data_IF_988418440432
#
_entry.id   IF_988418440432
#
_cell.length_a   1.000
_cell.length_b   1.000
_cell.length_c   1.000
_cell.angle_alpha   90.00
_cell.angle_beta   90.00
_cell.angle_gamma   90.00
#
_symmetry.space_group_name_H-M   'P 1'
#
loop_
_entity.id
_entity.type
_entity.pdbx_description
1 polymer ?
#
# COMPACT_ATOMS: atom_id res chain seq x y z
N UNK A 1 25.26 -4.86 -17.34
CA UNK A 1 25.36 -5.76 -18.49
C UNK A 1 23.55 -5.72 -19.10
N UNK A 2 22.97 -5.15 -19.66
CA UNK A 2 21.52 -5.59 -19.86
C UNK A 2 21.76 -7.29 -20.99
N UNK A 3 20.87 -8.01 -19.62
CA UNK A 3 20.54 -9.36 -20.43
C UNK A 3 19.14 -8.87 -21.17
N UNK A 4 19.68 -9.26 -22.66
CA UNK A 4 18.65 -9.88 -23.61
C UNK A 4 18.04 -10.75 -22.67
N UNK A 5 16.43 -10.35 -22.55
CA UNK A 5 15.65 -11.09 -22.27
C UNK A 5 15.10 -12.22 -23.51
N UNK A 6 15.89 -13.19 -23.63
CA UNK A 6 15.17 -14.07 -24.47
C UNK A 6 14.12 -14.38 -25.00
N UNK A 7 13.07 -13.73 -25.66
CA UNK A 7 11.52 -13.70 -25.95
C UNK A 7 11.20 -15.04 -26.44
N UNK A 8 11.81 -16.37 -26.11
CA UNK A 8 11.03 -17.70 -26.27
C UNK A 8 10.71 -18.30 -24.34
N UNK A 9 11.90 -17.59 -23.80
CA UNK A 9 11.53 -18.15 -22.31
C UNK A 9 9.92 -17.92 -21.97
N UNK A 10 9.29 -18.57 -20.92
CA UNK A 10 7.90 -18.67 -20.49
C UNK A 10 8.38 -17.41 -19.20
N UNK A 11 7.27 -16.66 -18.74
CA UNK A 11 7.09 -16.03 -17.69
C UNK A 11 7.03 -16.74 -16.61
N UNK A 12 7.71 -16.40 -15.84
CA UNK A 12 7.78 -16.64 -14.35
C UNK A 12 7.59 -15.81 -13.31
N UNK A 13 7.35 -15.93 -12.10
CA UNK A 13 7.38 -15.42 -11.01
C UNK A 13 8.90 -15.33 -10.31
N UNK A 14 9.74 -16.54 -10.47
CA UNK A 14 10.66 -16.90 -9.63
C UNK A 14 12.03 -15.54 -9.51
N UNK A 15 12.18 -14.51 -10.78
CA UNK A 15 13.10 -13.83 -10.69
C UNK A 15 12.71 -12.87 -9.49
N UNK A 16 11.36 -12.64 -9.15
CA UNK A 16 11.04 -11.34 -7.98
C UNK A 16 11.20 -11.25 -7.08
N UNK A 17 11.44 -12.40 -6.28
CA UNK A 17 11.38 -13.01 -5.00
C UNK A 17 10.16 -13.27 -4.43
N UNK A 18 9.43 -13.79 -5.35
CA UNK A 18 7.98 -13.95 -5.07
C UNK A 18 7.68 -14.81 -4.29
N UNK A 19 6.96 -15.02 -3.16
CA UNK A 19 6.74 -16.44 -2.31
C UNK A 19 5.30 -16.60 -3.04
N UNK A 20 5.50 -17.99 -3.16
CA UNK A 20 4.29 -18.73 -3.95
C UNK A 20 3.14 -18.83 -2.91
N UNK A 21 3.25 -18.83 -2.11
CA UNK A 21 2.39 -18.66 -0.74
C UNK A 21 1.93 -18.03 -0.38
N UNK A 22 2.57 -16.85 -0.47
CA UNK A 22 2.41 -15.17 0.26
C UNK A 22 2.09 -14.22 -0.51
N UNK A 23 2.50 -14.51 -1.51
CA UNK A 23 2.49 -13.55 -3.14
C UNK A 23 3.78 -12.57 -2.21
N UNK A 24 3.64 -11.08 -2.65
CA UNK A 24 4.54 -9.77 -1.80
C UNK A 24 4.44 -10.24 -0.69
N UNK A 25 3.79 -10.95 0.48
CA UNK A 25 4.07 -10.65 2.01
C UNK A 25 5.52 -11.39 2.27
N UNK A 26 6.20 -10.58 3.13
CA UNK A 26 7.49 -10.98 3.27
C UNK A 26 7.12 -12.59 4.42
N UNK A 27 8.02 -13.77 3.64
CA UNK A 27 7.63 -15.18 4.70
C UNK A 27 8.39 -15.05 5.78
N UNK A 28 7.37 -15.56 6.96
CA UNK A 28 8.54 -15.63 8.04
C UNK A 28 9.33 -14.22 8.80
N UNK A 29 8.51 -12.51 8.89
CA UNK A 29 9.21 -11.84 8.95
C UNK A 29 9.75 -12.18 10.58
N UNK A 30 10.94 -11.52 10.65
CA UNK A 30 12.23 -11.66 11.91
C UNK A 30 11.02 -11.37 12.86
N UNK A 31 11.24 -11.55 14.24
CA UNK A 31 10.68 -10.57 15.27
C UNK A 31 11.84 -10.07 16.31
N UNK A 32 12.99 -10.25 15.92
CA UNK A 32 14.29 -9.66 17.19
C UNK A 32 15.10 -9.26 15.89
N UNK A 33 16.23 -8.25 16.06
CA UNK A 33 17.31 -7.88 15.45
C UNK A 33 18.41 -8.86 15.69
N UNK A 34 19.45 -8.42 15.70
CA UNK A 34 20.81 -8.97 16.42
C UNK A 34 20.99 -8.20 17.83
N UNK A 35 21.64 -8.55 19.03
CA UNK A 35 21.60 -7.65 19.62
C UNK A 35 22.28 -6.48 19.79
N UNK A 36 23.07 -6.02 18.74
CA UNK A 36 23.46 -4.61 18.76
C UNK A 36 22.69 -3.52 18.57
N UNK A 37 21.57 -4.14 17.60
CA UNK A 37 19.96 -3.25 17.65
C UNK A 37 18.96 -3.37 18.45
N UNK A 38 19.30 -3.90 19.84
CA UNK A 38 18.44 -3.72 20.45
C UNK A 38 17.65 -2.40 21.14
N UNK A 39 18.60 -1.46 20.78
CA UNK A 39 18.35 0.20 21.27
C UNK A 39 17.05 0.69 20.09
N UNK A 40 17.09 0.05 19.07
CA UNK A 40 16.11 0.35 18.00
C UNK A 40 14.70 -0.33 18.90
N UNK A 41 14.74 -1.36 18.81
CA UNK A 41 13.54 -2.31 18.87
C UNK A 41 12.68 -1.73 20.43
N UNK A 42 13.40 -1.80 21.44
CA UNK A 42 13.08 -1.40 22.71
C UNK A 42 12.17 0.09 22.83
N UNK A 43 12.86 1.13 21.39
CA UNK A 43 11.52 2.43 21.46
C UNK A 43 10.79 2.34 20.32
N UNK A 44 10.91 1.30 19.10
CA UNK A 44 10.04 1.10 18.75
C UNK A 44 8.90 0.10 18.42
N UNK A 45 8.79 -1.06 19.50
CA UNK A 45 7.88 -1.67 20.33
C UNK A 45 6.94 -0.94 21.12
N UNK A 46 7.66 0.30 21.86
CA UNK A 46 6.91 1.27 22.33
C UNK A 46 6.46 2.52 22.03
N UNK A 47 6.59 2.60 20.65
CA UNK A 47 6.33 3.71 20.08
C UNK A 47 4.73 4.64 20.41
N UNK A 48 3.79 3.98 21.03
CA UNK A 48 2.33 3.92 21.31
C UNK A 48 2.80 5.05 22.64
N UNK A 49 2.87 3.79 23.14
CA UNK A 49 3.33 4.44 24.77
C UNK A 49 3.92 5.73 24.64
N UNK A 50 5.38 5.94 24.13
CA UNK A 50 5.86 6.88 24.01
C UNK A 50 5.45 8.42 23.63
N UNK A 51 4.91 8.16 22.38
CA UNK A 51 3.83 9.08 21.63
C UNK A 51 2.93 9.89 22.90
N UNK A 52 2.16 8.58 23.12
CA UNK A 52 1.19 9.14 24.36
C UNK A 52 1.92 9.87 25.81
N UNK A 53 2.92 9.50 26.28
CA UNK A 53 3.70 10.24 27.35
C UNK A 53 4.35 11.29 26.77
N UNK A 54 4.42 11.58 25.48
CA UNK A 54 5.29 13.07 25.00
C UNK A 54 6.76 12.72 25.40
N UNK A 55 6.94 11.27 25.52
CA UNK A 55 8.59 11.22 25.42
C UNK A 55 9.25 10.49 24.52
N UNK A 56 8.66 10.17 23.23
CA UNK A 56 9.28 9.60 22.05
C UNK A 56 10.31 10.21 21.54
N UNK A 57 10.32 11.58 21.29
CA UNK A 57 11.81 12.33 20.64
C UNK A 57 12.51 12.77 22.14
N UNK A 58 12.47 12.74 23.59
CA UNK A 58 13.43 12.82 24.12
C UNK A 58 14.18 11.19 24.14
N UNK A 59 13.29 10.13 23.91
CA UNK A 59 14.03 8.96 24.22
C UNK A 59 14.67 8.69 22.75
N UNK A 60 14.17 9.34 21.35
CA UNK A 60 15.16 9.11 19.89
C UNK A 60 16.19 10.16 20.39
N UNK A 61 16.65 11.35 20.95
CA UNK A 61 17.54 11.85 21.06
C UNK A 61 18.62 11.34 22.27
N UNK A 62 18.44 10.67 22.99
CA UNK A 62 19.29 9.81 23.62
C UNK A 62 19.46 8.61 23.55
N UNK A 63 18.96 8.14 21.93
CA UNK A 63 19.30 7.11 21.36
C UNK A 63 20.68 6.93 20.38
N UNK A 64 21.79 5.64 20.71
CA UNK A 64 22.95 5.68 20.54
C UNK A 64 22.80 5.76 19.02
N UNK A 65 23.45 5.94 18.01
CA UNK A 65 23.62 6.19 16.64
C UNK A 65 24.12 4.90 16.25
N UNK A 66 23.30 4.12 15.72
CA UNK A 66 23.98 2.28 15.26
C UNK A 66 24.15 2.46 13.69
N UNK A 67 25.55 1.61 13.37
CA UNK A 67 25.58 1.23 12.28
C UNK A 67 24.73 0.18 11.22
N UNK A 68 24.21 0.16 9.94
CA UNK A 68 23.83 -0.50 9.71
C UNK A 68 24.80 -1.90 9.12
N UNK A 69 25.66 -1.97 9.39
CA UNK A 69 27.25 -2.96 8.78
C UNK A 69 26.49 -4.16 9.38
N UNK A 70 26.08 -4.54 10.26
CA UNK A 70 25.72 -5.80 11.08
C UNK A 70 24.34 -6.41 10.20
N UNK A 71 23.80 -5.82 9.65
CA UNK A 71 22.54 -6.06 9.13
C UNK A 71 22.89 -6.61 7.46
N UNK A 72 22.48 -8.23 7.77
CA UNK A 72 23.02 -8.76 6.67
C UNK A 72 22.29 -9.77 5.92
N UNK A 73 20.84 -10.03 6.58
CA UNK A 73 20.09 -10.80 5.84
C UNK A 73 18.91 -9.94 5.74
N UNK A 74 17.91 -9.98 4.21
CA UNK A 74 16.69 -9.16 4.17
C UNK A 74 16.02 -8.92 5.19
N UNK A 75 15.56 -9.95 5.75
CA UNK A 75 14.45 -10.49 6.79
C UNK A 75 15.24 -9.27 7.77
N UNK A 76 16.32 -9.30 8.36
CA UNK A 76 16.70 -7.84 9.17
C UNK A 76 16.89 -6.82 9.17
N UNK A 77 16.95 -6.53 7.85
CA UNK A 77 16.53 -5.16 6.81
C UNK A 77 15.35 -4.62 7.05
N UNK A 78 14.22 -5.64 6.31
CA UNK A 78 13.40 -5.38 6.41
C UNK A 78 12.44 -5.04 8.21
N UNK A 79 12.76 -6.02 8.78
CA UNK A 79 12.62 -5.45 10.24
C UNK A 79 13.30 -3.97 10.71
N UNK A 80 14.41 -3.80 10.80
CA UNK A 80 15.37 -2.13 10.84
C UNK A 80 14.64 -1.57 9.90
N UNK A 81 13.81 -1.71 8.99
CA UNK A 81 13.44 -0.39 8.08
C UNK A 81 12.25 -0.24 8.80
N UNK A 82 10.81 -1.30 9.08
CA UNK A 82 9.70 -0.94 9.77
C UNK A 82 10.65 -0.32 11.02
N UNK A 83 11.20 -0.90 11.90
CA UNK A 83 11.62 -0.12 13.50
C UNK A 83 11.84 1.23 13.17
N UNK A 84 12.39 1.67 12.37
CA UNK A 84 12.95 3.20 12.27
C UNK A 84 11.65 3.98 11.31
N UNK A 85 11.12 2.91 10.43
CA UNK A 85 9.79 3.50 9.75
C UNK A 85 8.57 4.52 11.03
N UNK A 86 8.41 3.47 11.76
CA UNK A 86 7.50 3.29 12.80
C UNK A 86 8.04 4.56 14.06
N UNK A 87 9.17 4.13 14.38
CA UNK A 87 9.98 5.68 15.22
C UNK A 87 9.89 6.81 14.77
N UNK A 88 10.28 6.94 13.18
CA UNK A 88 9.71 8.06 12.46
C UNK A 88 8.82 8.67 12.02
N UNK A 89 7.79 8.18 11.87
CA UNK A 89 6.40 8.47 11.97
C UNK A 89 5.98 9.25 13.47
N UNK A 90 6.12 8.54 14.63
CA UNK A 90 5.31 8.76 15.88
C UNK A 90 6.56 10.03 16.43
N UNK A 91 7.94 10.40 15.74
CA UNK A 91 9.03 11.12 16.14
C UNK A 91 8.38 12.53 15.53
N UNK A 92 8.14 12.28 14.30
CA UNK A 92 7.45 13.67 13.15
C UNK A 92 6.43 13.80 14.02
N UNK A 93 5.19 13.40 14.13
CA UNK A 93 3.79 13.61 14.57
C UNK A 93 3.40 13.51 15.56
N UNK A 94 4.47 13.60 16.99
CA UNK A 94 4.19 13.25 18.79
C UNK A 94 3.11 13.95 18.98
N UNK A 95 3.35 15.57 18.58
CA UNK A 95 2.33 16.59 18.87
C UNK A 95 1.46 16.86 17.84
N UNK A 96 0.68 16.02 16.99
CA UNK A 96 0.43 15.91 16.16
C UNK A 96 0.54 17.25 15.18
N UNK A 97 -0.35 17.95 14.27
CA UNK A 97 -0.34 18.70 13.53
C UNK A 97 0.18 20.53 13.78
N UNK A 98 -0.20 20.48 15.51
CA UNK A 98 0.31 21.95 16.34
C UNK A 98 1.70 22.14 16.42
N UNK A 99 2.95 20.99 16.59
CA UNK A 99 4.16 21.18 16.37
C UNK A 99 4.53 20.42 16.37
N UNK A 100 4.75 20.06 14.63
CA UNK A 100 5.47 19.87 13.61
C UNK A 100 6.99 19.88 13.50
N UNK A 101 7.91 18.89 13.32
CA UNK A 101 9.58 18.99 13.42
C UNK A 101 9.86 19.28 12.04
N UNK A 102 10.74 19.67 11.75
CA UNK A 102 11.37 20.33 10.55
C UNK A 102 12.41 19.51 9.94
N UNK A 103 13.17 18.69 11.26
CA UNK A 103 14.07 18.15 11.13
C UNK A 103 14.57 16.32 11.78
N UNK A 104 14.78 15.28 11.61
CA UNK A 104 14.94 14.07 11.42
C UNK A 104 16.30 14.08 12.35
N UNK A 105 16.55 13.81 13.72
CA UNK A 105 17.79 13.50 14.35
C UNK A 105 18.80 12.43 14.01
N UNK A 106 19.77 12.89 13.21
CA UNK A 106 20.69 11.72 12.87
C UNK A 106 20.75 10.23 13.29
N UNK A 107 20.86 10.67 14.74
CA UNK A 107 21.01 8.96 15.36
C UNK A 107 19.65 8.27 14.87
N UNK A 108 18.69 8.52 13.84
CA UNK A 108 17.32 8.17 13.41
C UNK A 108 17.44 8.05 11.77
N UNK A 109 17.64 9.50 11.38
CA UNK A 109 17.88 10.29 9.90
C UNK A 109 19.14 8.82 9.16
N UNK A 110 20.26 8.69 9.42
CA UNK A 110 21.48 8.54 9.08
C UNK A 110 20.97 6.69 8.92
N UNK A 111 21.11 6.14 9.39
CA UNK A 111 20.35 4.75 9.52
C UNK A 111 19.41 4.09 8.63
N UNK A 112 18.26 5.37 8.69
CA UNK A 112 17.00 5.10 8.36
C UNK A 112 17.31 5.36 6.54
N UNK A 113 17.99 6.44 6.42
CA UNK A 113 18.42 6.65 4.87
C UNK A 113 19.72 5.38 4.15
N UNK A 114 20.53 5.09 5.04
CA UNK A 114 21.20 3.93 4.57
C UNK A 114 20.44 2.56 4.52
N UNK A 115 19.45 2.35 4.99
CA UNK A 115 18.84 1.40 5.08
C UNK A 115 17.83 1.23 3.77
N UNK A 116 17.04 2.54 3.40
CA UNK A 116 16.48 2.85 2.39
C UNK A 116 16.72 2.39 0.95
N UNK A 117 18.29 3.23 0.98
CA UNK A 117 18.83 2.86 -0.50
C UNK A 117 19.42 1.74 -0.41
N UNK A 118 19.82 0.55 0.67
CA UNK A 118 19.81 -0.88 0.58
C UNK A 118 19.01 -1.34 -0.01
N UNK A 119 17.71 -1.16 0.45
CA UNK A 119 16.07 -1.96 0.58
C UNK A 119 15.23 -1.39 -0.84
N UNK A 120 16.29 -0.41 -1.70
CA UNK A 120 15.75 0.51 -2.74
C UNK A 120 13.99 0.74 -2.54
N UNK A 121 13.86 1.58 -1.15
CA UNK A 121 12.86 2.14 -0.48
C UNK A 121 12.75 3.68 -0.55
N UNK A 122 11.85 4.24 -0.07
CA UNK A 122 12.52 5.81 0.51
C UNK A 122 12.20 5.64 2.49
N UNK A 123 13.11 6.57 2.81
CA UNK A 123 12.66 6.96 4.54
C UNK A 123 11.85 7.25 5.16
N UNK A 124 11.22 6.69 4.68
CA UNK A 124 9.48 6.73 5.63
C UNK A 124 9.01 6.00 5.40
N UNK A 125 7.95 5.26 6.57
CA UNK A 125 7.10 4.20 6.38
C UNK A 125 6.31 3.97 5.60
N UNK A 126 6.62 2.77 4.90
CA UNK A 126 5.66 2.35 3.24
C UNK A 126 4.54 0.99 4.26
N UNK A 127 4.04 0.83 3.28
CA UNK A 127 2.64 -0.66 2.37
C UNK A 127 4.11 -1.87 2.66
N UNK A 128 5.00 -1.68 2.33
CA UNK A 128 6.28 -2.75 2.56
C UNK A 128 6.66 -3.36 3.55
N UNK A 129 6.45 -2.08 4.59
CA UNK A 129 6.79 -2.51 5.61
C UNK A 129 5.83 -2.11 6.61
N UNK A 130 4.60 -1.49 6.75
CA UNK A 130 3.39 -1.50 8.07
C UNK A 130 2.68 -2.82 7.99
N UNK A 131 2.48 -3.31 6.05
CA UNK A 131 1.66 -4.16 5.87
C UNK A 131 2.63 -5.78 5.79
N UNK A 132 3.35 -5.73 5.08
CA UNK A 132 3.79 -6.83 3.86
C UNK A 132 5.27 -7.48 4.85
N UNK A 133 5.28 -6.89 5.90
CA UNK A 133 6.31 -7.07 6.77
C UNK A 133 6.40 -7.10 8.78
N UNK A 134 5.03 -6.60 9.04
CA UNK A 134 4.72 -6.10 9.85
C UNK A 134 3.53 -7.07 10.92
N UNK A 135 3.52 -8.08 10.73
CA UNK A 135 3.13 -9.60 11.17
C UNK A 135 3.78 -10.83 11.57
N UNK A 136 3.11 -11.73 12.93
CA UNK A 136 3.24 -13.08 12.84
C UNK A 136 2.58 -13.56 13.22
N UNK A 137 2.65 -14.98 13.44
CA UNK A 137 1.43 -15.56 14.07
C UNK A 137 1.21 -15.85 15.75
N UNK A 138 0.57 -15.75 16.38
CA UNK A 138 0.11 -15.75 17.89
C UNK A 138 0.01 -16.58 18.07
N UNK A 139 -0.44 -17.53 17.37
CA UNK A 139 -0.76 -19.16 17.61
C UNK A 139 -1.22 -19.70 16.83
N UNK A 140 -1.02 -20.85 17.15
CA UNK A 140 -1.05 -22.57 16.49
C UNK A 140 -2.36 -22.40 14.96
N UNK A 141 -3.36 -21.99 15.44
CA UNK A 141 -4.71 -21.87 14.78
C UNK A 141 -4.85 -20.46 14.04
N UNK A 142 -3.34 -19.75 13.95
CA UNK A 142 -3.31 -18.84 12.54
C UNK A 142 -4.03 -17.69 13.13
N UNK A 143 -3.83 -16.93 14.07
CA UNK A 143 -4.52 -15.95 14.51
C UNK A 143 -2.92 -14.53 14.29
N UNK A 144 -3.49 -13.45 13.29
CA UNK A 144 -1.85 -12.70 13.56
C UNK A 144 -2.20 -11.48 14.40
N UNK A 145 -0.80 -11.34 14.63
CA UNK A 145 -0.25 -10.03 15.34
C UNK A 145 0.88 -8.96 14.34
N UNK A 146 0.61 -7.63 14.81
CA UNK A 146 1.92 -7.14 14.39
C UNK A 146 3.04 -7.21 15.35
N UNK A 147 4.23 -6.97 14.58
CA UNK A 147 5.97 -6.90 15.22
C UNK A 147 6.34 -5.33 16.33
N UNK A 148 5.16 -4.02 15.49
CA UNK A 148 5.53 -3.15 16.28
C UNK A 148 3.66 -2.22 15.72
N UNK A 149 4.12 -0.93 16.44
CA UNK A 149 2.85 -0.62 16.14
C UNK A 149 3.05 0.91 16.33
N UNK A 150 2.01 1.53 15.52
CA UNK A 150 1.51 3.49 15.64
C UNK A 150 0.42 3.80 16.46
N UNK A 151 0.17 4.83 17.24
CA UNK A 151 -1.54 4.88 18.19
C UNK A 151 -2.29 4.60 17.37
N UNK A 152 -3.52 4.27 18.25
CA UNK A 152 -4.68 4.08 17.50
C UNK A 152 -5.13 2.38 17.75
N UNK A 153 -4.32 2.13 18.69
CA UNK A 153 -4.47 0.32 19.67
C UNK A 153 -4.98 -0.57 18.60
N UNK A 154 -6.33 -1.39 19.31
CA UNK A 154 -6.34 -2.65 18.15
C UNK A 154 -6.82 -2.45 16.79
N UNK A 155 -7.63 -0.93 16.60
CA UNK A 155 -7.45 -0.55 15.19
C UNK A 155 -6.80 -0.57 14.14
N UNK A 156 -5.07 0.04 14.84
CA UNK A 156 -4.22 -0.41 14.18
C UNK A 156 -4.19 -1.56 13.38
N UNK A 157 -4.14 -2.76 14.71
CA UNK A 157 -3.99 -4.05 14.18
C UNK A 157 -4.80 -4.49 12.96
N UNK A 158 -6.11 -4.02 13.26
CA UNK A 158 -7.38 -4.29 12.08
C UNK A 158 -7.17 -3.86 11.19
N UNK A 159 -6.90 -2.23 10.83
CA UNK A 159 -6.42 -1.81 9.82
C UNK A 159 -5.27 -2.70 9.17
N UNK A 160 -4.04 -3.20 9.26
CA UNK A 160 -3.44 -3.20 9.02
C UNK A 160 -2.84 -5.13 8.61
N UNK A 161 -3.67 -5.73 9.83
CA UNK A 161 -4.08 -7.15 9.46
C UNK A 161 -5.11 -7.32 8.19
N UNK A 162 -6.06 -6.51 8.35
CA UNK A 162 -7.29 -6.81 6.87
C UNK A 162 -6.58 -5.95 5.79
N UNK A 163 -5.58 -5.55 5.80
CA UNK A 163 -5.42 -4.94 4.69
C UNK A 163 -4.06 -6.36 4.39
N UNK A 164 -3.42 -6.96 5.08
CA UNK A 164 -2.19 -8.10 5.01
C UNK A 164 -3.51 -9.25 4.51
N UNK A 165 -4.77 -9.46 5.17
CA UNK A 165 -5.95 -10.77 4.39
C UNK A 165 -6.10 -9.89 3.14
N UNK A 166 -6.65 -9.18 2.74
CA UNK A 166 -6.35 -8.35 1.56
C UNK A 166 -5.37 -8.99 0.04
N UNK A 167 -4.28 -8.61 0.80
CA UNK A 167 -3.02 -8.88 0.23
C UNK A 167 -3.00 -10.56 -0.21
N UNK A 168 -3.11 -11.81 0.99
CA UNK A 168 -2.99 -12.84 0.64
C UNK A 168 -4.15 -13.41 -0.01
N UNK A 169 -5.53 -12.80 0.08
CA UNK A 169 -6.37 -13.16 -0.98
C UNK A 169 -6.25 -13.10 -2.56
N UNK A 170 -5.00 -12.35 -2.68
CA UNK A 170 -4.96 -11.85 -4.13
C UNK A 170 -3.79 -13.05 -4.81
N UNK A 171 -3.48 -14.18 -3.76
CA UNK A 171 -2.47 -14.77 -3.92
C UNK A 171 -2.63 -15.68 -5.12
N UNK A 172 -4.06 -16.65 -5.57
CA UNK A 172 -4.20 -17.36 -6.80
C UNK A 172 -4.31 -16.21 -7.91
N UNK A 173 -4.72 -15.22 -7.71
CA UNK A 173 -4.44 -14.15 -8.92
C UNK A 173 -3.37 -14.10 -9.46
N UNK A 174 -2.46 -13.96 -8.33
CA UNK A 174 -0.72 -13.49 -9.05
C UNK A 174 -0.26 -14.71 -9.63
N UNK A 175 -0.62 -16.01 -9.01
CA UNK A 175 0.26 -17.24 -9.85
C UNK A 175 -0.31 -17.48 -10.71
N UNK A 176 -1.85 -16.45 -11.48
CA UNK A 176 -2.34 -17.02 -12.29
C UNK A 176 -2.10 -15.75 -13.96
N UNK A 177 -1.13 -14.57 -13.03
CA UNK A 177 -0.85 -13.74 -14.45
C UNK A 177 0.41 -14.60 -15.11
N UNK A 178 1.17 -15.23 -14.75
CA UNK A 178 1.98 -16.34 -15.76
C UNK A 178 1.00 -17.07 -16.73
N UNK A 179 0.34 -17.47 -16.56
CA UNK A 179 -0.30 -18.26 -17.58
C UNK A 179 -1.56 -17.40 -18.32
N UNK A 180 -2.04 -16.79 -17.91
CA UNK A 180 -2.36 -15.43 -18.53
C UNK A 180 -1.23 -15.23 -19.62
N UNK A 181 -0.29 -14.61 -19.33
CA UNK A 181 0.98 -13.76 -20.39
C UNK A 181 1.44 -14.99 -21.16
N UNK A 182 1.48 -16.58 -20.74
CA UNK A 182 2.14 -17.35 -21.79
C UNK A 182 1.18 -18.16 -22.45
N UNK A 183 -0.11 -18.28 -22.25
CA UNK A 183 -1.33 -18.52 -22.93
C UNK A 183 -1.29 -17.50 -23.94
N UNK A 184 -1.43 -15.95 -23.55
CA UNK A 184 -2.00 -15.15 -24.82
C UNK A 184 -0.28 -14.73 -25.62
N UNK A 185 0.94 -15.75 -25.24
CA UNK A 185 2.23 -15.60 -26.61
C UNK A 185 1.65 -16.73 -26.94
N UNK A 186 1.22 -17.82 -26.56
CA UNK A 186 0.84 -18.97 -27.49
C UNK A 186 -0.40 -19.07 -27.53
N UNK A 187 -1.33 -18.27 -27.97
CA UNK A 187 -2.27 -18.44 -28.70
C UNK A 187 -3.60 -19.11 -27.76
N UNK A 188 -3.31 -20.21 -26.44
CA UNK A 188 -4.26 -20.88 -25.59
C UNK A 188 -5.62 -19.83 -24.83
N UNK A 189 -6.51 -19.50 -25.80
CA UNK A 189 -7.82 -19.23 -25.65
C UNK A 189 -8.24 -19.87 -24.02
N UNK A 190 -7.91 -21.19 -23.96
CA UNK A 190 -8.63 -21.80 -23.34
C UNK A 190 -8.09 -21.56 -21.42
N UNK A 191 -6.61 -21.58 -21.69
CA UNK A 191 -5.78 -21.25 -20.58
C UNK A 191 -5.91 -20.21 -19.85
N UNK A 192 -5.93 -19.08 -20.81
CA UNK A 192 -5.96 -17.61 -20.68
C UNK A 192 -7.52 -17.57 -20.16
N UNK A 193 -8.57 -18.09 -20.52
CA UNK A 193 -9.81 -17.65 -19.90
C UNK A 193 -9.78 -18.67 -18.37
N UNK A 194 -9.22 -19.51 -18.17
CA UNK A 194 -9.03 -20.58 -16.99
C UNK A 194 -8.53 -19.71 -16.15
N UNK A 195 -7.33 -18.95 -16.51
CA UNK A 195 -6.64 -18.35 -15.74
C UNK A 195 -7.21 -16.93 -15.33
N UNK A 196 -7.78 -16.41 -16.10
CA UNK A 196 -8.60 -15.14 -15.66
C UNK A 196 -9.83 -15.29 -14.78
N UNK A 197 -10.76 -16.71 -15.05
CA UNK A 197 -11.58 -16.69 -13.71
C UNK A 197 -11.01 -16.89 -12.20
N UNK A 198 -9.89 -17.41 -12.27
CA UNK A 198 -9.31 -17.66 -11.21
C UNK A 198 -8.62 -15.99 -10.82
N UNK A 199 -8.04 -15.43 -11.20
CA UNK A 199 -8.05 -13.63 -11.11
C UNK A 199 -9.35 -13.10 -10.45
N UNK A 200 -10.93 -13.48 -11.51
CA UNK A 200 -11.57 -12.91 -10.94
C UNK A 200 -12.49 -13.22 -9.72
N UNK A 201 -12.34 -14.17 -9.60
CA UNK A 201 -12.15 -15.40 -7.95
C UNK A 201 -11.83 -14.57 -6.55
N UNK A 202 -10.20 -14.51 -7.00
CA UNK A 202 -9.54 -13.73 -5.96
C UNK A 202 -9.55 -12.29 -5.96
N UNK A 203 -9.94 -11.89 -7.12
CA UNK A 203 -10.45 -10.25 -6.24
C UNK A 203 -11.90 -10.22 -5.99
N UNK A 204 -12.86 -11.39 -6.09
CA UNK A 204 -14.33 -10.79 -4.68
C UNK A 204 -14.01 -11.60 -3.45
N UNK A 205 -13.08 -12.44 -3.66
CA UNK A 205 -12.04 -12.86 -2.45
C UNK A 205 -11.30 -11.75 -1.76
N UNK A 206 -10.66 -10.60 -2.27
CA UNK A 206 -9.98 -9.21 -1.75
C UNK A 206 -10.99 -8.75 -1.35
N UNK A 207 -12.54 -8.57 -1.52
CA UNK A 207 -13.35 -7.41 -1.49
C UNK A 207 -13.78 -7.96 -0.36
N UNK A 208 -14.20 -9.02 -0.08
CA UNK A 208 -14.59 -9.93 1.15
C UNK A 208 -13.67 -9.67 2.65
N UNK A 209 -12.57 -9.87 2.18
CA UNK A 209 -11.04 -9.54 3.20
C UNK A 209 -11.29 -7.96 3.10
N UNK A 210 -11.62 -7.05 2.76
CA UNK A 210 -11.70 -5.35 2.53
C UNK A 210 -12.99 -5.54 3.48
N UNK A 211 -14.14 -6.34 3.24
CA UNK A 211 -15.25 -6.06 4.48
C UNK A 211 -15.35 -5.77 5.61
N UNK A 212 -13.98 -6.53 6.37
CA UNK A 212 -13.88 -6.84 7.44
C UNK A 212 -13.19 -5.75 8.12
N UNK A 213 -12.54 -4.59 7.22
CA UNK A 213 -12.32 -3.26 7.67
C UNK A 213 -13.58 -2.48 8.60
N UNK A 214 -14.78 -2.82 8.45
CA UNK A 214 -15.71 -2.34 9.25
C UNK A 214 -15.68 -3.07 10.21
N UNK A 215 -15.59 -4.04 10.51
CA UNK A 215 -15.50 -5.03 12.17
C UNK A 215 -14.43 -4.43 12.68
N UNK A 216 -13.18 -3.88 12.12
CA UNK A 216 -12.10 -4.30 13.34
C UNK A 216 -11.55 -2.77 13.42
N UNK A 217 -11.94 -1.60 12.66
CA UNK A 217 -11.56 -0.27 12.91
C UNK A 217 -12.92 0.25 12.86
N UNK A 218 -12.63 1.35 14.12
CA UNK A 218 -13.59 2.48 14.21
C UNK A 218 -13.14 3.68 13.23
N UNK A 219 -13.69 3.85 12.19
CA UNK A 219 -13.71 5.82 11.43
C UNK A 219 -12.96 6.36 11.85
N UNK A 220 -14.01 6.94 13.68
CA UNK A 220 -13.37 8.25 14.43
C UNK A 220 -11.90 7.97 14.68
N UNK A 221 -11.26 6.31 15.27
CA UNK A 221 -10.08 6.34 15.81
C UNK A 221 -9.20 6.29 14.52
N UNK A 222 -9.52 5.84 13.27
CA UNK A 222 -8.79 5.90 11.95
C UNK A 222 -8.65 7.28 11.31
N UNK A 223 -9.42 7.98 11.14
CA UNK A 223 -9.65 9.78 11.02
C UNK A 223 -8.94 10.41 11.99
N UNK A 224 -9.21 10.41 13.07
CA UNK A 224 -8.49 11.62 14.13
C UNK A 224 -7.56 11.11 15.03
N UNK A 225 -6.84 9.72 14.79
CA UNK A 225 -5.66 9.42 15.36
C UNK A 225 -4.77 8.67 13.76
N UNK A 226 -4.99 7.68 13.60
CA UNK A 226 -4.03 6.67 12.82
C UNK A 226 -3.44 7.62 11.51
N UNK A 227 -4.07 8.05 10.77
CA UNK A 227 -4.04 9.43 9.74
C UNK A 227 -3.26 10.12 9.61
N UNK A 228 -3.11 10.86 10.86
CA UNK A 228 -2.07 11.35 11.10
C UNK A 228 -0.22 10.71 11.05
N UNK A 229 -0.27 9.47 11.95
CA UNK A 229 0.63 8.95 11.51
C UNK A 229 0.89 7.92 10.49
N UNK A 230 0.70 7.73 9.69
CA UNK A 230 0.32 7.22 8.50
C UNK A 230 0.48 8.20 7.32
N UNK A 231 0.58 9.85 7.54
CA UNK A 231 0.79 10.82 6.62
C UNK A 231 2.31 11.12 6.41
N UNK A 232 2.62 11.29 5.38
CA UNK A 232 3.78 11.66 5.13
C UNK A 232 4.19 13.72 4.77
N UNK A 233 4.97 14.07 4.66
CA UNK A 233 5.30 15.35 3.95
C UNK A 233 5.32 16.22 3.07
N UNK A 234 5.13 15.25 1.72
CA UNK A 234 5.27 15.57 0.39
C UNK A 234 3.58 16.44 0.24
N UNK A 235 3.70 17.62 -0.28
CA UNK A 235 2.68 18.11 -0.27
C UNK A 235 1.69 18.04 0.66
N UNK A 236 2.06 18.48 1.84
CA UNK A 236 1.75 18.56 3.31
C UNK A 236 1.37 20.05 3.97
N UNK A 237 0.22 20.74 3.57
CA UNK A 237 0.14 22.01 4.06
C UNK A 237 1.19 22.09 5.73
N UNK A 238 0.96 21.12 6.40
CA UNK A 238 1.56 21.52 7.61
C UNK A 238 3.47 21.69 7.94
N UNK A 239 3.69 20.72 6.41
CA UNK A 239 5.02 20.92 6.36
C UNK A 239 5.58 20.69 5.03
N UNK A 240 5.24 22.31 4.60
CA UNK A 240 5.16 22.70 3.37
C UNK A 240 6.76 22.69 2.85
N UNK A 241 7.32 22.33 3.38
CA UNK A 241 9.32 22.02 2.93
C UNK A 241 9.36 20.89 2.59
N UNK A 242 8.81 19.76 3.61
CA UNK A 242 9.23 18.68 3.70
C UNK A 242 10.05 18.66 5.00
N UNK A 243 10.92 17.46 4.97
CA UNK A 243 11.75 16.88 6.35
C UNK A 243 13.47 16.77 6.26
N UNK A 244 13.89 17.81 6.59
CA UNK A 244 15.06 17.25 7.04
C UNK A 244 15.96 15.95 7.35
N UNK A 245 16.74 15.74 6.84
CA UNK A 245 17.12 14.58 7.34
C UNK A 245 18.88 14.64 7.77
N UNK A 246 18.98 14.55 8.72
CA UNK A 246 20.52 15.24 9.46
C UNK A 246 21.75 14.33 9.92
N UNK A 247 22.69 14.85 8.94
CA UNK A 247 23.72 13.76 8.55
C UNK A 247 23.26 13.57 7.21
N UNK A 248 22.46 13.41 6.58
CA UNK A 248 22.36 12.83 5.30
C UNK A 248 22.14 13.72 4.36
N UNK A 249 21.15 15.08 4.14
CA UNK A 249 21.04 16.22 3.36
C UNK A 249 20.77 17.32 4.16
N UNK A 250 21.32 18.17 3.80
CA UNK A 250 21.25 19.84 3.95
C UNK A 250 19.17 20.13 3.52
N UNK A 251 19.43 19.53 2.45
CA UNK A 251 17.64 20.24 2.34
C UNK A 251 16.93 19.44 2.67
N UNK A 252 15.58 19.74 2.87
CA UNK A 252 14.21 19.32 3.25
C UNK A 252 14.06 18.03 1.89
N UNK A 253 13.38 17.02 2.20
CA UNK A 253 13.20 16.09 1.40
C UNK A 253 11.69 15.76 1.78
N UNK A 254 11.05 15.27 0.16
CA UNK A 254 9.45 15.45 0.32
C UNK A 254 8.98 13.85 0.08
N UNK A 255 8.45 13.48 1.37
CA UNK A 255 7.80 11.78 0.94
C UNK A 255 6.20 11.74 0.97
N UNK A 256 5.81 10.94 0.27
CA UNK A 256 4.33 11.05 0.60
C UNK A 256 3.97 9.60 1.65
N UNK A 257 3.15 9.83 2.34
CA UNK A 257 2.61 8.55 3.30
C UNK A 257 1.92 6.98 2.66
N UNK A 258 2.01 6.51 3.87
CA UNK A 258 0.92 5.25 3.26
C UNK A 258 0.09 5.28 2.54
N UNK A 259 -0.19 4.63 2.01
CA UNK A 259 -1.66 4.89 0.78
C UNK A 259 -1.64 3.08 0.45
N UNK A 260 -2.98 2.69 0.04
CA UNK A 260 -3.21 1.31 -0.83
C UNK A 260 -2.31 1.54 -2.18
N UNK A 261 -2.45 2.32 -2.92
CA UNK A 261 -1.63 3.03 -3.71
C UNK A 261 0.02 2.36 -4.16
N UNK A 262 0.48 2.06 -2.57
CA UNK A 262 1.45 1.03 -2.79
C UNK A 262 1.87 -0.23 -2.63
N UNK A 263 0.45 -0.98 -2.65
CA UNK A 263 0.28 -2.27 -2.77
C UNK A 263 1.05 -2.82 -4.64
N UNK A 264 1.53 -3.39 -4.83
CA UNK A 264 2.11 -4.00 -5.99
C UNK A 264 0.97 -4.62 -6.38
N UNK A 265 0.17 -5.06 -6.15
CA UNK A 265 -1.19 -5.65 -6.96
C UNK A 265 -1.81 -5.45 -7.44
N UNK A 266 -3.05 -3.85 -7.24
CA UNK A 266 -3.54 -3.31 -7.93
C UNK A 266 -2.97 -2.56 -9.36
N UNK A 267 -1.56 -2.77 -9.23
CA UNK A 267 -0.36 -2.29 -10.21
C UNK A 267 -0.26 -3.36 -11.36
N UNK A 268 -0.12 -4.71 -10.90
CA UNK A 268 0.13 -5.62 -11.43
C UNK A 268 -1.38 -6.08 -12.17
N UNK A 269 -2.84 -5.88 -11.76
CA UNK A 269 -4.02 -6.23 -12.38
C UNK A 269 -4.08 -5.01 -13.21
N UNK A 270 -3.85 -3.53 -12.96
CA UNK A 270 -3.87 -2.67 -14.14
C UNK A 270 -2.93 -2.84 -15.18
N UNK A 271 -1.71 -3.17 -15.18
CA UNK A 271 -1.07 -3.45 -16.49
C UNK A 271 -1.51 -4.63 -17.13
N UNK A 272 -1.93 -5.93 -16.19
CA UNK A 272 -2.28 -7.31 -17.17
C UNK A 272 -3.55 -7.17 -17.69
N UNK A 273 -4.48 -6.08 -17.41
CA UNK A 273 -5.92 -6.01 -17.86
C UNK A 273 -5.67 -4.88 -18.58
N UNK A 274 -4.65 -4.51 -18.80
CA UNK A 274 -4.41 -3.19 -19.49
C UNK A 274 -5.74 -1.79 -18.96
N UNK A 275 -5.43 -1.55 -18.29
CA UNK A 275 -6.45 -0.44 -17.53
C UNK A 275 -5.24 0.93 -17.88
N UNK A 276 -5.63 1.93 -18.42
CA UNK A 276 -4.91 3.44 -19.00
C UNK A 276 -5.50 4.29 -17.69
N UNK A 277 -4.56 4.49 -17.15
CA UNK A 277 -4.52 5.92 -16.14
C UNK A 277 -4.41 7.50 -17.32
N UNK A 278 -4.90 8.07 -16.93
CA UNK A 278 -4.82 9.60 -17.22
C UNK A 278 -3.63 10.23 -16.91
N UNK A 279 -3.11 10.90 -17.50
CA UNK A 279 -1.82 11.78 -16.91
C UNK A 279 -1.44 11.98 -15.49
N UNK A 280 -2.66 13.08 -14.87
CA UNK A 280 -2.74 13.02 -13.22
C UNK A 280 -2.78 11.63 -12.64
N UNK A 281 -3.73 11.06 -12.65
CA UNK A 281 -3.81 9.59 -11.83
C UNK A 281 -2.84 8.61 -12.14
N UNK A 282 -2.33 9.00 -13.11
CA UNK A 282 -0.87 7.69 -13.65
C UNK A 282 0.09 8.22 -13.45
N UNK A 283 0.62 9.38 -13.19
CA UNK A 283 1.64 9.93 -12.37
C UNK A 283 2.03 9.64 -10.75
N UNK A 284 0.77 9.92 -10.19
CA UNK A 284 0.44 9.60 -8.72
C UNK A 284 1.22 7.78 -8.85
N UNK A 285 -0.19 7.32 -9.46
CA UNK A 285 0.45 5.30 -9.52
C UNK A 285 1.65 5.43 -9.72
N UNK A 286 2.33 5.73 -10.98
CA UNK A 286 3.81 5.81 -11.05
C UNK A 286 4.51 5.62 -9.90
N UNK A 287 4.50 7.54 -9.47
CA UNK A 287 5.29 7.83 -7.81
C UNK A 287 5.22 6.65 -7.07
N UNK A 288 4.06 6.02 -7.21
CA UNK A 288 3.83 5.35 -5.80
C UNK A 288 4.81 3.99 -6.35
N UNK A 289 4.72 3.42 -7.20
CA UNK A 289 5.87 2.41 -7.41
C UNK A 289 7.26 3.05 -6.69
N UNK A 290 7.70 3.47 -6.38
CA UNK A 290 8.97 4.42 -6.17
C UNK A 290 9.14 3.88 -4.12
N UNK A 291 7.91 3.32 -4.25
CA UNK A 291 7.26 2.68 -2.47
C UNK A 291 7.56 1.39 -2.49
N UNK A 292 7.44 0.60 -3.39
CA UNK A 292 7.43 -0.96 -3.74
C UNK A 292 8.90 -1.23 -3.39
N UNK A 293 9.48 -2.25 -3.43
CA UNK A 293 10.32 -3.23 -3.53
C UNK A 293 10.88 -3.53 -4.78
N UNK A 294 12.04 -2.96 -5.04
CA UNK A 294 12.44 -3.46 -6.30
C UNK A 294 12.08 -4.49 -7.43
N UNK A 295 11.88 -5.75 -6.79
CA UNK A 295 11.91 -6.53 -7.44
C UNK A 295 10.28 -6.59 -8.00
N UNK A 296 9.69 -5.94 -6.68
CA UNK A 296 7.92 -5.74 -6.88
C UNK A 296 7.83 -5.37 -8.36
N UNK A 297 8.41 -4.14 -8.33
CA UNK A 297 8.54 -2.74 -9.42
C UNK A 297 8.42 -3.39 -10.65
N UNK A 298 9.74 -4.43 -10.62
CA UNK A 298 10.40 -5.08 -11.78
C UNK A 298 8.92 -6.11 -12.56
N UNK A 299 8.24 -6.91 -11.30
CA UNK A 299 7.36 -7.24 -12.02
C UNK A 299 6.41 -6.53 -12.82
N UNK A 300 5.91 -5.43 -12.05
CA UNK A 300 5.13 -4.46 -12.78
C UNK A 300 5.19 -4.63 -14.40
N UNK A 301 6.69 -3.98 -14.20
CA UNK A 301 7.27 -3.41 -15.45
C UNK A 301 7.19 -4.53 -16.68
N UNK A 302 7.74 -5.79 -15.78
CA UNK A 302 7.68 -6.95 -17.16
C UNK A 302 6.02 -7.73 -17.41
N UNK A 303 5.41 -7.41 -16.75
CA UNK A 303 3.76 -7.53 -17.13
C UNK A 303 3.55 -6.56 -18.20
N UNK A 304 4.01 -4.99 -17.87
CA UNK A 304 3.45 -3.97 -18.89
C UNK A 304 3.85 -4.40 -20.81
N UNK A 305 4.80 -4.76 -20.29
CA UNK A 305 6.11 -5.22 -21.63
C UNK A 305 5.35 -6.14 -21.97
N UNK A 306 4.43 -7.14 -21.62
CA UNK A 306 3.83 -8.55 -22.59
C UNK A 306 2.84 -8.09 -23.45
N UNK A 307 2.80 -8.88 -24.42
CA UNK A 307 1.55 -8.60 -25.59
C UNK A 307 0.10 -8.43 -24.59
N UNK A 308 -0.82 -7.77 -25.42
CA UNK A 308 -1.88 -6.94 -24.81
C UNK A 308 -2.98 -7.68 -24.35
N UNK A 309 -3.22 -8.54 -23.35
CA UNK A 309 -4.02 -9.19 -23.38
C UNK A 309 -5.70 -8.97 -23.98
N UNK A 310 -5.94 -7.71 -23.44
CA UNK A 310 -7.43 -7.29 -23.87
C UNK A 310 -7.48 -7.37 -25.77
N UNK A 311 -6.71 -6.93 -26.39
CA UNK A 311 -6.40 -7.10 -27.67
C UNK A 311 -5.87 -8.27 -28.29
N UNK A 312 -5.95 -9.16 -27.35
CA UNK A 312 -5.82 -11.03 -27.57
C UNK A 312 -7.26 -11.61 -27.14
N UNK A 313 -8.13 -10.76 -26.37
CA UNK A 313 -9.08 -11.11 -26.58
C UNK A 313 -10.26 -10.70 -28.00
N UNK A 314 -10.09 -9.64 -28.02
CA UNK A 314 -10.99 -8.68 -28.92
C UNK A 314 -10.37 -9.52 -30.68
N UNK A 315 -9.46 -10.00 -30.85
CA UNK A 315 -8.77 -10.82 -31.71
C UNK A 315 -9.49 -12.44 -32.02
N UNK A 316 -10.08 -12.53 -30.99
CA UNK A 316 -10.22 -14.50 -30.55
C UNK A 316 -12.31 -14.42 -30.46
N UNK A 317 -12.96 -14.99 -31.28
CA UNK A 317 -14.24 -15.58 -31.34
C UNK A 317 -14.52 -16.08 -30.12
N UNK A 318 -14.03 -16.02 -29.36
CA UNK A 318 -14.44 -17.12 -28.26
C UNK A 318 -14.98 -16.12 -26.79
N UNK A 319 -16.47 -16.86 -26.99
CA UNK A 319 -17.63 -15.78 -26.19
C UNK A 319 -16.90 -16.18 -24.75
N UNK A 320 -16.42 -17.62 -24.20
CA UNK A 320 -15.88 -17.76 -22.48
C UNK A 320 -14.85 -16.76 -22.14
N UNK A 321 -13.56 -16.48 -23.40
CA UNK A 321 -12.48 -15.88 -22.87
C UNK A 321 -13.26 -14.37 -22.98
N UNK A 322 -13.95 -13.89 -23.67
CA UNK A 322 -15.05 -12.86 -23.47
C UNK A 322 -15.16 -12.54 -22.01
N UNK A 323 -15.96 -13.24 -21.90
CA UNK A 323 -16.74 -13.47 -20.34
C UNK A 323 -15.75 -13.16 -19.24
N UNK A 324 -15.17 -14.20 -19.96
CA UNK A 324 -13.65 -14.16 -18.21
C UNK A 324 -13.29 -12.55 -18.11
N UNK A 325 -12.85 -12.17 -19.23
CA UNK A 325 -11.80 -10.61 -19.20
C UNK A 325 -13.27 -9.72 -18.75
N UNK A 326 -14.01 -10.01 -19.30
CA UNK A 326 -14.98 -9.06 -18.37
C UNK A 326 -15.39 -9.08 -17.16
N UNK A 327 -15.62 -10.42 -16.68
CA UNK A 327 -15.79 -10.64 -15.38
C UNK A 327 -14.23 -10.21 -14.49
N UNK A 328 -13.43 -10.33 -14.72
CA UNK A 328 -12.37 -9.43 -14.48
C UNK A 328 -12.21 -8.43 -13.91
N UNK A 329 -12.56 -7.75 -15.09
CA UNK A 329 -12.79 -5.76 -15.29
C UNK A 329 -13.92 -5.83 -14.63
N UNK A 330 -14.82 -6.33 -14.20
CA UNK A 330 -16.06 -6.10 -13.43
C UNK A 330 -16.24 -6.33 -11.97
N UNK A 331 -14.70 -7.46 -11.43
CA UNK A 331 -14.29 -7.48 -10.25
C UNK A 331 -13.64 -6.50 -9.43
N UNK A 332 -12.39 -6.47 -10.42
CA UNK A 332 -11.81 -4.85 -10.43
C UNK A 332 -12.40 -3.43 -9.93
N UNK A 333 -13.48 -3.55 -10.90
CA UNK A 333 -14.23 -2.18 -10.86
C UNK A 333 -15.42 -2.20 -9.27
N UNK A 334 -15.54 -3.40 -8.99
CA UNK A 334 -16.16 -4.05 -7.92
C UNK A 334 -15.45 -3.38 -6.73
N UNK A 335 -14.33 -4.33 -6.52
CA UNK A 335 -12.99 -3.85 -5.90
C UNK A 335 -12.92 -1.82 -5.49
N UNK A 336 -13.05 -1.73 -6.63
CA UNK A 336 -12.43 0.31 -6.55
C UNK A 336 -13.63 0.78 -6.12
N UNK A 337 -14.81 0.52 -6.14
CA UNK A 337 -16.29 0.85 -5.80
C UNK A 337 -16.57 0.68 -4.41
N UNK A 338 -15.99 -0.59 -3.97
CA UNK A 338 -15.88 -1.00 -2.34
C UNK A 338 -15.04 0.03 -1.58
N UNK A 339 -13.83 -0.15 -2.39
CA UNK A 339 -12.62 0.85 -1.59
C UNK A 339 -13.12 2.62 -1.45
N UNK A 340 -14.23 3.09 -2.53
CA UNK A 340 -14.81 4.31 -2.03
C UNK A 340 -15.74 4.57 -1.26
N UNK A 341 -16.48 3.27 -0.96
CA UNK A 341 -17.59 3.34 0.06
C UNK A 341 -16.65 3.14 1.64
N UNK A 342 -15.97 2.80 1.75
CA UNK A 342 -14.59 2.18 2.69
C UNK A 342 -14.15 3.75 2.92
N UNK A 343 -13.62 4.75 1.96
CA UNK A 343 -13.23 5.56 2.50
C UNK A 343 -14.07 6.66 2.35
N UNK A 344 -14.86 6.90 2.18
CA UNK A 344 -16.48 7.53 2.12
C UNK A 344 -16.94 7.42 3.81
N UNK A 345 -16.73 6.11 4.13
CA UNK A 345 -17.01 6.47 5.56
C UNK A 345 -16.12 6.49 6.94
N UNK A 346 -14.89 6.25 6.39
CA UNK A 346 -13.76 6.14 7.32
C UNK A 346 -13.00 7.51 7.38
N UNK A 347 -13.35 8.08 5.88
CA UNK A 347 -12.49 9.77 5.75
C UNK A 347 -13.89 10.50 5.33
N UNK A 348 -14.64 10.85 4.88
CA UNK A 348 -15.49 11.72 3.93
C UNK A 348 -16.56 12.06 5.31
N UNK A 349 -17.28 10.98 5.69
CA UNK A 349 -18.19 11.65 7.24
C UNK A 349 -17.53 11.54 8.43
N UNK A 350 -16.65 11.32 8.65
CA UNK A 350 -15.73 11.79 9.92
C UNK A 350 -15.19 13.35 9.93
N UNK A 351 -14.61 13.64 8.49
CA UNK A 351 -14.30 14.59 7.72
C UNK A 351 -15.43 15.94 8.12
N UNK A 352 -16.35 15.68 7.50
CA UNK A 352 -17.63 16.37 7.49
C UNK A 352 -17.88 16.60 9.08
N UNK A 353 -18.03 15.62 10.11
CA UNK A 353 -18.53 16.19 11.55
C UNK A 353 -17.52 16.89 12.15
N UNK A 354 -15.89 16.49 11.80
CA UNK A 354 -15.07 17.14 12.50
C UNK A 354 -15.21 19.21 12.12
N UNK A 355 -15.89 19.11 11.04
CA UNK A 355 -15.62 20.44 10.02
C UNK A 355 -16.78 21.03 10.52
N UNK A 356 -18.29 20.52 11.03
CA UNK A 356 -19.63 20.83 11.42
C UNK A 356 -19.69 21.15 13.15
N UNK A 357 -18.94 20.19 13.91
CA UNK A 357 -17.83 20.52 15.02
C UNK A 357 -17.46 21.97 15.38
N UNK A 358 -16.15 21.98 14.00
CA UNK A 358 -15.80 23.78 14.40
C UNK A 358 -16.36 24.51 14.55
N UNK A 359 -16.85 24.92 13.60
CA UNK A 359 -18.04 25.72 13.32
C UNK A 359 -18.78 25.94 13.76
N UNK A 360 -19.11 25.20 15.41
CA UNK A 360 -20.03 25.21 16.57
C UNK A 360 -19.38 25.81 17.82
N UNK A 361 -18.16 26.28 17.76
CA UNK A 361 -17.94 26.92 19.02
C UNK A 361 -18.11 25.90 20.67
N UNK A 362 -17.56 24.96 20.13
CA UNK A 362 -18.04 24.58 21.62
C UNK A 362 -17.32 23.57 21.71
N UNK A 363 -15.53 23.98 22.34
CA UNK A 363 -14.01 23.97 23.03
C UNK A 363 -14.36 22.92 23.54
N UNK A 364 -15.62 22.66 24.63
CA UNK A 364 -15.58 21.89 25.94
C UNK A 364 -15.37 20.88 26.10
N UNK A 365 -15.74 19.67 24.73
CA UNK A 365 -15.65 18.14 24.39
C UNK A 365 -14.77 17.78 23.29
N UNK A 366 -13.48 17.90 23.54
CA UNK A 366 -12.50 17.35 22.46
C UNK A 366 -12.36 15.95 22.24
N UNK A 367 -12.95 14.90 22.56
CA UNK A 367 -13.62 13.80 21.87
C UNK A 367 -12.08 13.78 20.58
N UNK A 368 -11.82 12.26 20.79
CA UNK A 368 -10.75 11.55 19.39
C UNK A 368 -11.21 12.88 17.83
N UNK A 369 -12.55 13.67 17.86
CA UNK A 369 -12.76 14.10 16.46
C UNK A 369 -12.22 15.20 16.75
N UNK A 370 -12.39 16.10 17.37
CA UNK A 370 -11.79 17.45 17.96
C UNK A 370 -10.45 17.90 17.54
N UNK A 371 -9.86 16.44 17.68
CA UNK A 371 -8.41 16.23 17.59
C UNK A 371 -7.88 16.18 16.54
N UNK A 372 -8.57 15.98 15.65
CA UNK A 372 -8.69 15.01 14.24
C UNK A 372 -8.15 16.10 13.33
N UNK A 373 -7.59 15.57 12.38
CA UNK A 373 -5.97 16.57 11.29
C UNK A 373 -7.12 17.37 10.44
N UNK A 374 -6.78 18.58 10.55
CA UNK A 374 -7.40 19.61 9.58
C UNK A 374 -6.36 19.65 7.93
N UNK A 375 -5.40 19.34 8.11
CA UNK A 375 -4.27 19.37 6.69
C UNK A 375 -4.71 18.17 6.01
N UNK A 376 -5.51 17.17 6.61
CA UNK A 376 -5.87 16.35 5.92
C UNK A 376 -7.64 16.10 5.72
N UNK A 377 -8.22 16.54 5.70
CA UNK A 377 -9.92 17.06 5.41
C UNK A 377 -9.83 16.78 4.34
N UNK A 378 -9.42 16.87 2.93
CA UNK A 378 -9.72 16.97 1.46
C UNK A 378 -8.62 16.12 1.06
N UNK A 379 -7.30 15.59 1.96
CA UNK A 379 -6.20 14.59 0.91
C UNK A 379 -6.24 13.68 2.04
N UNK A 380 -5.86 12.49 1.06
CA UNK A 380 -5.02 10.99 1.13
C UNK A 380 -3.81 11.62 2.28
N UNK A 381 -3.30 10.59 2.86
CA UNK A 381 -2.17 10.30 3.26
C UNK A 381 -0.91 10.22 2.44
N UNK A 382 -1.05 10.09 1.44
CA UNK A 382 -0.23 9.63 0.18
C UNK A 382 -0.17 11.60 -0.74
N UNK A 383 -1.22 11.98 -0.13
CA UNK A 383 -0.93 13.71 -0.99
C UNK A 383 -1.87 14.04 -2.18
N UNK A 384 -3.15 13.36 -2.18
CA UNK A 384 -4.09 13.56 -3.52
C UNK A 384 -5.49 13.77 -2.87
N UNK A 385 -6.15 14.66 -4.02
CA UNK A 385 -7.38 14.84 -3.16
C UNK A 385 -8.08 13.07 -3.50
N UNK A 386 -8.73 12.50 -2.56
CA UNK A 386 -8.90 11.29 -2.27
C UNK A 386 -9.97 10.32 -3.54
N UNK A 387 -11.37 11.29 -3.48
CA UNK A 387 -12.54 11.05 -3.69
C UNK A 387 -12.55 11.15 -5.62
N UNK A 388 -11.50 11.97 -5.66
CA UNK A 388 -11.45 12.45 -7.45
C UNK A 388 -10.77 11.63 -7.67
N UNK A 389 -9.47 11.51 -6.85
CA UNK A 389 -8.51 10.69 -7.26
C UNK A 389 -9.23 8.88 -7.77
N UNK A 390 -9.63 8.56 -6.51
CA UNK A 390 -10.35 7.39 -6.72
C UNK A 390 -11.78 6.80 -7.86
N UNK A 391 -12.42 7.83 -7.62
CA UNK A 391 -13.42 7.78 -8.62
C UNK A 391 -13.08 7.97 -10.35
N UNK A 392 -11.90 8.35 -10.48
CA UNK A 392 -11.15 8.38 -11.76
C UNK A 392 -10.29 7.29 -12.30
N UNK A 393 -9.86 6.69 -11.67
CA UNK A 393 -9.31 5.45 -11.49
C UNK A 393 -10.13 4.06 -11.48
N UNK A 394 -11.05 4.48 -11.25
CA UNK A 394 -12.57 3.44 -10.99
C UNK A 394 -12.96 3.62 -12.22
N UNK A 395 -13.39 4.75 -12.78
CA UNK A 395 -14.04 4.83 -13.97
C UNK A 395 -13.03 4.49 -15.48
N UNK A 396 -11.59 4.55 -15.39
CA UNK A 396 -10.41 4.23 -16.16
C UNK A 396 -10.93 2.55 -15.91
N UNK A 397 -11.30 1.89 -14.79
CA UNK A 397 -10.90 0.35 -14.69
C UNK A 397 -12.37 0.12 -15.65
N UNK A 398 -13.61 1.13 -15.35
CA UNK A 398 -14.60 0.79 -16.10
C UNK A 398 -14.60 0.66 -17.58
N UNK A 399 -13.66 1.71 -18.34
CA UNK A 399 -13.19 1.85 -20.07
C UNK A 399 -12.27 1.31 -20.16
N UNK A 400 -11.69 -0.06 -19.97
CA UNK A 400 -11.47 -1.13 -20.07
C UNK A 400 -12.23 -1.81 -20.56
N UNK A 401 -13.76 -2.09 -19.89
CA UNK A 401 -14.72 -3.17 -21.07
C UNK A 401 -15.01 -3.61 -22.24
N UNK A 402 -15.45 -3.90 -22.73
CA UNK A 402 -15.12 -4.73 -24.23
C UNK A 402 -16.86 -4.31 -24.43
N UNK A 403 -17.25 -3.42 -25.64
CA UNK A 403 -18.06 -3.12 -26.11
C UNK A 403 -19.11 -4.08 -26.25
N UNK A 404 -20.60 -4.05 -25.98
CA UNK A 404 -21.32 -5.04 -26.01
C UNK A 404 -21.00 -5.72 -27.73
N UNK A 405 -20.68 -6.93 -27.91
CA UNK A 405 -21.40 -7.06 -29.28
C UNK A 405 -22.77 -7.08 -29.57
N UNK A 406 -23.44 -5.88 -29.95
CA UNK A 406 -25.00 -5.59 -29.98
C UNK A 406 -25.09 -7.09 -31.35
N UNK A 407 -25.98 -7.48 -30.57
CA UNK A 407 -26.82 -8.58 -31.54
C UNK A 407 -27.28 -8.17 -32.58
N UNK A 408 -26.92 -7.85 -33.80
CA UNK A 408 -27.05 -7.83 -34.82
C UNK A 408 -28.48 -8.70 -35.48
N UNK A 409 -29.76 -7.96 -35.05
CA UNK A 409 -30.60 -8.37 -34.80
C UNK A 409 -30.84 -8.94 -36.61
N UNK A 410 -30.43 -10.20 -36.75
CA UNK A 410 -31.21 -10.44 -37.96
C UNK A 410 -32.94 -10.62 -38.05
N UNK A 411 -33.40 -9.31 -38.58
CA UNK A 411 -34.37 -9.50 -38.98
C UNK A 411 -34.40 -9.05 -40.68
N UNK A 412 -34.41 -10.29 -41.27
CA UNK A 412 -34.10 -10.36 -42.33
C UNK A 412 -35.16 -11.22 -42.10
N UNK A 413 -36.56 -11.11 -42.47
CA UNK A 413 -37.67 -11.69 -43.27
C UNK A 413 -38.74 -11.36 -43.12
#
# INVERSE_FOLDING_TARGET
MAAYNDSTAPFSLDVYHFSEDLGFVLPEPLVELPPYYQPWMDIAQRVPELVEAHELRSQIRKMPQLSIQYLQRHRELRLAHLALGVMTMGYVWQEGESDTVEMLPRTLAVPFWELSQRLGLPPILTHADAVLANWRKKDPEGNLELLVSIPGGENVRGFFIVTLMVELAAIPALRSIPKVINGVRCGDTNAVAKALRDISQSIESMVDCLKQMHVHVDPLVFYGIMRIFLSGWKGNPCMPKGLVYEGVRTEPMEYSGGSAAQSSLLHCFDELLGVKHETKSGSFLTNMRNYMLPSHRQLIRDISLQPSLRTFVQQHASEQLTEAFQECVSHLLALRSYHITVVTRFITIPASKARQRRNQSREAEAGVIGKAPVALQERGTGGTDIMSFLKTVRNQTRDTLLPETSKAMKHNS
#
